data_IF_148718744134
#
_entry.id   IF_148718744134
#
_cell.length_a   1.000
_cell.length_b   1.000
_cell.length_c   1.000
_cell.angle_alpha   90.00
_cell.angle_beta   90.00
_cell.angle_gamma   90.00
#
_symmetry.space_group_name_H-M   'P 1'
#
loop_
_entity.id
_entity.type
_entity.pdbx_description
1 polymer ?
#
# COMPACT_ATOMS: atom_id res chain seq x y z
N UNK A 1 27.58 -12.91 16.82
CA UNK A 1 26.43 -13.08 16.79
C UNK A 1 25.25 -11.67 16.12
N UNK A 2 25.18 -11.13 15.34
CA UNK A 2 24.96 -9.93 15.49
C UNK A 2 23.07 -9.88 15.39
N UNK A 3 22.25 -9.61 16.78
CA UNK A 3 21.03 -9.75 16.88
C UNK A 3 20.08 -8.82 15.86
N UNK A 4 18.79 -9.40 15.16
CA UNK A 4 18.55 -8.43 14.47
C UNK A 4 17.99 -7.40 15.30
N UNK A 5 18.74 -6.47 15.61
CA UNK A 5 18.07 -5.04 15.99
C UNK A 5 17.63 -4.08 14.36
N UNK A 6 16.67 -3.40 14.97
CA UNK A 6 16.07 -2.43 14.06
C UNK A 6 16.67 -1.15 14.66
N UNK A 7 18.03 -0.88 14.16
CA UNK A 7 18.87 0.16 14.59
C UNK A 7 19.22 1.30 13.65
N UNK A 8 18.23 1.28 12.87
CA UNK A 8 18.21 1.84 11.33
C UNK A 8 17.24 3.19 11.63
N UNK A 9 17.59 4.53 12.18
CA UNK A 9 17.11 5.43 12.00
C UNK A 9 16.53 5.93 11.32
N UNK A 10 16.65 5.85 10.13
CA UNK A 10 15.57 5.59 8.54
C UNK A 10 14.74 5.10 8.60
N UNK A 11 14.85 3.58 9.12
CA UNK A 11 13.85 2.55 8.67
C UNK A 11 12.74 3.47 10.56
N UNK A 12 12.46 3.95 11.19
CA UNK A 12 11.58 4.69 11.94
C UNK A 12 10.95 5.74 11.37
N UNK A 13 12.21 6.49 10.66
CA UNK A 13 12.05 8.02 9.72
C UNK A 13 10.82 7.51 9.33
N UNK A 14 10.76 6.54 8.23
CA UNK A 14 9.94 6.01 7.34
C UNK A 14 9.01 5.49 7.57
N UNK A 15 8.81 4.93 8.64
CA UNK A 15 7.73 4.23 9.32
C UNK A 15 6.95 5.49 9.88
N UNK A 16 7.59 6.68 10.21
CA UNK A 16 6.63 7.82 10.90
C UNK A 16 6.24 8.68 9.47
N UNK A 17 6.99 8.91 8.24
CA UNK A 17 6.83 9.21 7.73
C UNK A 17 5.55 8.55 6.50
N UNK A 18 5.00 7.20 6.37
CA UNK A 18 4.84 6.21 5.85
C UNK A 18 3.62 6.07 5.94
N UNK A 19 2.33 6.10 6.75
CA UNK A 19 1.20 6.13 7.94
C UNK A 19 0.90 4.52 7.51
N UNK A 20 0.97 3.89 5.73
CA UNK A 20 1.21 2.43 5.69
C UNK A 20 1.83 1.91 5.88
N UNK A 21 3.13 1.77 6.44
CA UNK A 21 4.44 0.79 6.87
C UNK A 21 4.10 0.48 8.14
N UNK A 22 4.23 -0.66 8.24
CA UNK A 22 3.72 -1.08 9.82
C UNK A 22 4.84 -2.10 10.42
N UNK A 23 5.26 -2.23 10.94
CA UNK A 23 6.64 -2.89 11.96
C UNK A 23 6.29 -4.27 12.20
N UNK A 24 6.10 -5.46 11.93
CA UNK A 24 5.76 -6.66 12.41
C UNK A 24 6.92 -7.45 12.69
N UNK A 25 6.65 -8.05 14.04
CA UNK A 25 7.84 -9.19 14.72
C UNK A 25 7.24 -10.37 14.65
N UNK A 26 7.55 -10.89 13.52
CA UNK A 26 7.84 -12.54 13.74
C UNK A 26 8.58 -13.28 13.88
N UNK A 27 7.96 -14.14 15.31
CA UNK A 27 8.91 -15.29 16.02
C UNK A 27 7.96 -15.45 17.24
N UNK A 28 8.29 -16.74 17.67
CA UNK A 28 8.39 -17.41 19.12
C UNK A 28 10.10 -17.64 19.99
N UNK A 29 10.04 -17.09 20.91
CA UNK A 29 11.24 -17.28 21.39
C UNK A 29 12.58 -16.76 20.99
N UNK A 30 13.70 -16.96 21.21
CA UNK A 30 14.90 -16.44 20.50
C UNK A 30 15.76 -16.01 19.33
N UNK A 31 14.41 -16.69 18.28
CA UNK A 31 14.45 -15.88 17.12
C UNK A 31 13.57 -15.12 16.52
N UNK A 32 12.96 -14.33 17.56
CA UNK A 32 12.33 -13.07 17.28
C UNK A 32 12.62 -12.69 15.84
N UNK A 33 12.27 -11.90 14.46
CA UNK A 33 12.76 -11.81 13.43
C UNK A 33 11.55 -10.53 13.48
N UNK A 34 12.34 -9.01 13.30
CA UNK A 34 11.24 -8.17 12.13
C UNK A 34 11.18 -7.98 11.11
N UNK A 35 10.14 -7.58 10.55
CA UNK A 35 9.53 -7.51 9.32
C UNK A 35 8.69 -5.88 9.71
N UNK A 36 8.95 -5.10 8.08
CA UNK A 36 8.08 -4.09 8.04
C UNK A 36 6.96 -4.48 6.90
N UNK A 37 5.90 -4.39 7.34
CA UNK A 37 4.70 -4.90 6.55
C UNK A 37 3.99 -3.55 6.13
N UNK A 38 3.82 -3.02 4.30
CA UNK A 38 3.12 -2.23 4.19
C UNK A 38 1.58 -2.73 3.86
N UNK A 39 1.08 -1.71 4.23
CA UNK A 39 -0.91 -2.10 4.38
C UNK A 39 -1.32 -1.83 2.72
N UNK A 40 -0.89 -1.00 2.51
CA UNK A 40 -1.14 -0.65 1.08
C UNK A 40 -1.02 -1.96 -0.14
N UNK A 41 -0.35 -2.40 0.13
CA UNK A 41 0.52 -3.54 -0.88
C UNK A 41 0.13 -5.29 -0.08
N UNK A 42 0.02 -5.50 1.28
CA UNK A 42 0.19 -6.57 1.79
C UNK A 42 1.75 -6.66 2.16
N UNK A 43 2.84 -6.00 2.03
CA UNK A 43 3.95 -6.89 1.30
C UNK A 43 4.67 -6.56 2.63
N UNK A 44 5.30 -7.68 3.14
CA UNK A 44 6.03 -8.16 4.02
C UNK A 44 7.55 -8.02 4.07
N UNK A 45 8.74 -6.67 4.40
CA UNK A 45 9.83 -6.75 3.80
C UNK A 45 10.43 -6.67 4.58
N UNK A 46 12.41 -7.07 4.99
CA UNK A 46 12.87 -6.48 5.47
C UNK A 46 13.17 -5.31 6.91
N UNK A 47 13.59 -4.65 7.46
CA UNK A 47 13.19 -3.42 8.19
C UNK A 47 14.62 -2.71 8.10
N UNK A 48 15.07 -2.77 6.55
CA UNK A 48 16.31 -1.93 5.91
C UNK A 48 15.74 -0.87 5.29
N UNK A 49 16.63 0.04 5.14
CA UNK A 49 16.03 1.46 4.11
C UNK A 49 15.99 1.09 2.74
N UNK A 50 17.10 0.29 2.57
CA UNK A 50 17.26 -0.10 1.22
C UNK A 50 16.01 -0.58 0.70
N UNK A 51 15.85 -2.01 1.69
CA UNK A 51 14.32 -2.88 1.57
C UNK A 51 12.90 -1.89 0.97
N UNK A 52 13.02 -1.20 1.98
CA UNK A 52 11.85 -0.36 2.14
C UNK A 52 11.77 0.81 0.87
N UNK A 53 13.17 1.65 0.78
CA UNK A 53 13.06 2.51 -0.37
C UNK A 53 13.04 1.80 -1.67
N UNK A 54 13.19 0.77 -1.75
CA UNK A 54 13.18 -0.24 -3.28
C UNK A 54 11.64 -0.77 -3.42
N UNK A 55 10.98 -0.89 -2.36
CA UNK A 55 9.95 -1.36 -2.20
C UNK A 55 8.76 0.02 -3.12
N UNK A 56 9.04 1.60 -1.68
CA UNK A 56 8.47 2.78 -2.15
C UNK A 56 8.79 3.25 -3.70
N UNK A 57 9.80 3.08 -4.41
CA UNK A 57 10.12 2.86 -5.80
C UNK A 57 9.65 1.90 -6.61
N UNK A 58 8.81 0.73 -5.66
CA UNK A 58 8.74 -0.26 -7.07
C UNK A 58 7.49 0.00 -7.65
N UNK A 59 7.12 -0.02 -8.90
CA UNK A 59 5.99 -0.06 -9.92
C UNK A 59 4.62 -0.25 -9.05
N UNK A 60 4.89 -1.98 -8.07
CA UNK A 60 3.72 -2.29 -7.62
C UNK A 60 3.46 -1.24 -6.22
N UNK A 61 4.09 -0.42 -5.64
CA UNK A 61 3.88 0.51 -4.26
C UNK A 61 2.87 1.76 -4.98
N UNK A 62 3.83 2.27 -5.79
CA UNK A 62 3.33 3.53 -6.89
C UNK A 62 1.86 3.21 -7.76
N UNK A 63 1.96 2.29 -8.17
CA UNK A 63 0.48 2.04 -8.60
C UNK A 63 -0.66 1.19 -7.09
N UNK A 64 -0.28 0.81 -6.15
CA UNK A 64 -1.27 0.53 -5.16
C UNK A 64 -1.29 2.04 -4.46
N UNK A 65 -0.56 2.82 -3.92
CA UNK A 65 -0.51 4.71 -3.97
C UNK A 65 -1.52 5.05 -4.88
N UNK A 66 -1.45 5.04 -6.24
CA UNK A 66 -2.09 5.86 -7.03
C UNK A 66 -2.73 5.32 -6.78
N UNK A 67 -3.52 4.46 -6.92
CA UNK A 67 -5.01 3.90 -6.79
C UNK A 67 -5.87 3.89 -5.51
N UNK A 68 -5.16 4.34 -4.36
CA UNK A 68 -5.84 3.92 -3.20
C UNK A 68 -6.13 5.97 -3.09
N UNK A 69 -5.00 6.25 -3.40
CA UNK A 69 -4.20 7.84 -2.96
C UNK A 69 -5.32 8.74 -4.24
N UNK A 70 -5.85 8.27 -5.32
CA UNK A 70 -6.65 9.00 -6.79
C UNK A 70 -7.78 9.59 -6.24
N UNK A 71 -7.83 10.67 -6.60
CA UNK A 71 -9.28 11.00 -6.49
C UNK A 71 -9.98 10.89 -7.48
N UNK A 72 -11.10 10.16 -6.94
CA UNK A 72 -12.03 9.66 -8.13
C UNK A 72 -13.25 10.60 -8.51
N UNK A 73 -13.44 11.50 -7.34
CA UNK A 73 -13.96 12.54 -7.08
C UNK A 73 -14.51 13.09 -8.19
N UNK A 74 -13.23 13.83 -8.81
CA UNK A 74 -13.29 14.14 -10.92
C UNK A 74 -14.54 13.56 -11.39
N UNK A 75 -14.94 12.19 -11.63
CA UNK A 75 -15.87 11.14 -12.35
C UNK A 75 -16.74 11.21 -11.50
N UNK A 76 -17.21 11.94 -10.33
CA UNK A 76 -18.61 11.79 -9.88
C UNK A 76 -19.63 12.88 -10.94
N UNK A 77 -20.77 12.79 -11.03
CA UNK A 77 -21.52 11.69 -10.31
C UNK A 77 -21.45 10.38 -11.65
N UNK A 78 -20.92 10.11 -12.35
CA UNK A 78 -20.59 8.84 -13.13
C UNK A 78 -20.07 7.75 -12.64
N UNK A 79 -18.84 7.99 -11.86
CA UNK A 79 -17.95 6.86 -11.55
C UNK A 79 -18.20 7.18 -9.92
N UNK A 80 -18.79 5.96 -9.17
CA UNK A 80 -18.49 6.52 -7.97
C UNK A 80 -17.99 5.28 -7.33
N UNK A 81 -18.46 5.34 -5.80
CA UNK A 81 -17.07 4.02 -5.29
C UNK A 81 -18.47 2.68 -4.76
N UNK A 82 -17.88 1.82 -4.89
CA UNK A 82 -19.29 0.78 -4.94
C UNK A 82 -19.88 0.44 -3.87
N UNK A 83 -21.12 1.09 -3.25
CA UNK A 83 -21.54 0.08 -2.52
C UNK A 83 -21.55 -0.52 -1.83
N UNK A 84 -21.24 -2.06 -1.97
CA UNK A 84 -20.71 -3.35 -1.20
C UNK A 84 -19.68 -3.58 -1.60
N UNK A 85 -18.53 -2.67 -2.72
CA UNK A 85 -17.49 -3.59 -2.54
C UNK A 85 -16.45 -2.37 -2.80
N UNK A 86 -16.06 -2.06 -1.56
CA UNK A 86 -15.40 -0.89 -1.07
C UNK A 86 -14.11 -0.63 -1.95
N UNK A 87 -13.81 -1.86 -2.66
CA UNK A 87 -12.50 -2.13 -3.61
C UNK A 87 -12.72 -1.57 -4.81
N UNK A 88 -14.01 -1.29 -5.04
CA UNK A 88 -14.31 -1.41 -6.97
C UNK A 88 -15.02 0.02 -7.21
N UNK A 89 -15.04 0.28 -8.24
CA UNK A 89 -15.94 1.25 -8.44
C UNK A 89 -16.87 1.22 -9.61
N UNK A 90 -18.33 2.16 -9.80
CA UNK A 90 -18.97 2.00 -10.19
C UNK A 90 -19.56 3.06 -11.10
N UNK A 91 -19.77 2.54 -12.15
CA UNK A 91 -19.96 3.45 -13.31
C UNK A 91 -21.47 3.53 -13.99
N UNK A 92 -22.42 4.77 -12.66
CA UNK A 92 -23.79 5.11 -12.99
C UNK A 92 -24.28 4.87 -14.65
N UNK A 93 -23.42 5.35 -15.71
CA UNK A 93 -23.66 5.13 -17.11
C UNK A 93 -24.06 3.98 -17.94
N UNK A 94 -22.85 3.28 -17.66
CA UNK A 94 -22.88 1.85 -17.94
C UNK A 94 -23.23 0.99 -17.11
N UNK A 95 -23.53 0.85 -16.13
CA UNK A 95 -23.84 0.08 -14.69
C UNK A 95 -23.32 -1.01 -14.33
N UNK A 96 -21.80 -0.71 -14.62
CA UNK A 96 -20.83 -1.41 -14.98
C UNK A 96 -19.76 -1.77 -13.84
N UNK A 97 -19.31 -2.45 -12.99
CA UNK A 97 -17.97 -2.13 -12.10
C UNK A 97 -16.81 -2.46 -12.85
N UNK A 98 -16.23 -1.46 -12.44
CA UNK A 98 -14.62 -1.14 -12.73
C UNK A 98 -14.22 -1.28 -11.32
N UNK A 99 -12.97 -1.57 -11.38
CA UNK A 99 -11.69 -1.70 -10.74
C UNK A 99 -11.42 -0.52 -10.79
N UNK A 100 -10.42 -0.21 -9.55
CA UNK A 100 -9.75 0.74 -8.68
C UNK A 100 -8.14 1.66 -9.39
N UNK A 101 -8.24 0.78 -10.86
CA UNK A 101 -7.23 1.27 -11.86
C UNK A 101 -7.42 2.34 -12.36
N UNK A 102 -6.96 3.95 -11.82
CA UNK A 102 -6.93 5.03 -13.21
C UNK A 102 -6.73 4.76 -14.30
N UNK A 103 -5.79 3.78 -15.03
CA UNK A 103 -5.85 4.17 -16.18
C UNK A 103 -7.27 3.31 -17.07
N UNK A 104 -7.65 2.64 -16.05
CA UNK A 104 -8.69 1.84 -16.71
C UNK A 104 -10.43 2.36 -16.69
N UNK A 105 -10.16 3.25 -15.53
CA UNK A 105 -11.31 4.37 -15.37
C UNK A 105 -11.23 5.80 -16.42
N UNK A 106 -10.23 5.61 -16.73
CA UNK A 106 -10.13 6.95 -17.79
C UNK A 106 -9.97 6.76 -18.90
N UNK A 107 -9.71 4.80 -19.61
CA UNK A 107 -10.28 4.23 -20.78
C UNK A 107 -11.44 3.89 -21.37
N UNK A 108 -12.33 4.03 -20.09
CA UNK A 108 -13.54 3.86 -19.56
C UNK A 108 -14.56 4.65 -19.88
#
# INVERSE_FOLDING_TARGET
MTAPVIDDADVKQLLSEHQFLEAVFTGEGEQQRVRVRCELTQHEMLPRKDAIEAHLKSKKFVKAKEWYCYDYSKYEPFIVAHRRKSKSLFCNVTNTVLNRIPAEVEKH
#
